data_IF_976367586528
#
_entry.id   IF_976367586528
#
_cell.length_a   1.000
_cell.length_b   1.000
_cell.length_c   1.000
_cell.angle_alpha   90.00
_cell.angle_beta   90.00
_cell.angle_gamma   90.00
#
_symmetry.space_group_name_H-M   'P 1'
#
loop_
_entity.id
_entity.type
_entity.pdbx_description
1 polymer ?
#
# COMPACT_ATOMS: atom_id res chain seq x y z
N UNK A 1 0.97 0.74 -10.30
CA UNK A 1 0.53 0.44 -9.16
C UNK A 1 0.72 -1.02 -8.92
N UNK A 2 0.83 -2.16 -8.39
CA UNK A 2 1.01 -3.30 -7.84
C UNK A 2 0.19 -4.20 -6.79
N UNK A 3 -0.47 -5.21 -7.30
CA UNK A 3 -0.67 -6.05 -5.84
C UNK A 3 0.11 -7.27 -5.58
N UNK A 4 1.13 -7.31 -4.38
CA UNK A 4 1.95 -8.65 -4.45
C UNK A 4 1.41 -8.98 -3.28
N UNK A 5 1.75 -10.28 -2.34
CA UNK A 5 1.34 -10.73 -1.16
C UNK A 5 3.13 -10.83 -0.37
N UNK A 6 2.84 -10.46 0.39
CA UNK A 6 4.31 -11.33 1.73
C UNK A 6 3.51 -11.96 2.65
N UNK A 7 4.86 -12.89 3.29
CA UNK A 7 4.69 -13.34 4.31
C UNK A 7 4.79 -12.86 6.09
N UNK A 8 3.55 -12.84 6.56
CA UNK A 8 3.65 -12.24 7.97
C UNK A 8 4.76 -12.70 8.37
N UNK A 9 5.49 -12.02 10.03
CA UNK A 9 6.20 -12.48 10.89
C UNK A 9 5.32 -14.20 11.43
N UNK A 10 4.17 -13.99 11.50
CA UNK A 10 3.58 -15.08 11.82
C UNK A 10 2.95 -16.31 11.28
N UNK A 11 3.72 -15.90 10.17
CA UNK A 11 2.99 -16.92 8.99
C UNK A 11 1.77 -16.44 8.13
N UNK A 12 1.08 -15.47 8.46
CA UNK A 12 0.09 -15.43 7.39
C UNK A 12 0.42 -14.56 6.21
N UNK A 13 -0.63 -14.82 5.48
CA UNK A 13 -0.32 -13.81 4.22
C UNK A 13 -0.92 -12.23 4.06
N UNK A 14 -0.24 -11.86 3.95
CA UNK A 14 -0.43 -10.11 3.47
C UNK A 14 -0.45 -9.82 1.95
N UNK A 15 -1.27 -8.54 1.72
CA UNK A 15 -1.54 -8.10 0.72
C UNK A 15 -0.54 -7.14 0.47
N UNK A 16 0.19 -6.65 -0.28
CA UNK A 16 1.09 -5.08 -0.25
C UNK A 16 0.69 -4.92 -1.79
N UNK A 17 0.09 -3.35 -1.19
CA UNK A 17 0.00 -2.58 -2.95
C UNK A 17 1.37 -0.85 -2.54
N UNK A 18 1.66 -1.56 -3.70
CA UNK A 18 2.89 -0.80 -4.13
C UNK A 18 2.14 0.29 -5.35
N UNK A 19 3.15 1.36 -5.10
CA UNK A 19 2.93 2.08 -6.23
C UNK A 19 2.89 3.64 -6.00
N UNK A 20 3.83 4.46 -7.24
CA UNK A 20 3.50 5.74 -6.80
C UNK A 20 2.36 6.78 -7.23
N UNK A 21 2.16 7.59 -6.08
CA UNK A 21 0.78 8.53 -6.35
C UNK A 21 0.99 10.25 -6.45
N UNK A 22 0.31 10.12 -7.18
CA UNK A 22 0.61 11.97 -7.44
C UNK A 22 1.00 13.06 -6.71
N UNK A 23 -0.01 12.64 -5.23
CA UNK A 23 -0.17 13.37 -3.99
C UNK A 23 -0.66 13.15 -3.42
N UNK A 24 -1.05 13.49 -1.99
CA UNK A 24 -1.64 13.63 -0.96
C UNK A 24 -3.32 12.81 -0.99
N UNK A 25 -3.67 13.77 -2.12
CA UNK A 25 -5.26 13.21 -2.23
C UNK A 25 -5.47 11.95 -2.76
N UNK A 26 -4.45 11.55 -3.53
CA UNK A 26 -4.56 10.53 -4.42
C UNK A 26 -4.60 9.33 -2.85
N UNK A 27 -3.21 9.61 -2.35
CA UNK A 27 -2.97 8.59 -0.82
C UNK A 27 -4.42 8.23 -0.58
N UNK A 28 -5.02 9.79 0.30
CA UNK A 28 -6.57 9.58 0.78
C UNK A 28 -7.38 8.56 0.34
N UNK A 29 -7.53 9.02 -1.26
CA UNK A 29 -8.75 8.31 -1.87
C UNK A 29 -8.17 6.23 -1.99
N UNK A 30 -7.06 6.32 -1.97
CA UNK A 30 -6.37 4.65 -1.62
C UNK A 30 -7.13 4.46 -0.32
N UNK A 31 -6.42 4.77 0.91
CA UNK A 31 -6.60 4.84 2.18
C UNK A 31 -8.36 4.43 2.05
N UNK A 32 -9.08 5.34 1.76
CA UNK A 32 -10.60 5.59 1.87
C UNK A 32 -11.41 4.06 1.13
N UNK A 33 -10.47 4.01 0.02
CA UNK A 33 -11.14 2.75 -1.08
C UNK A 33 -10.53 1.18 -0.09
N UNK A 34 -9.51 1.19 0.90
CA UNK A 34 -9.31 -0.20 1.32
C UNK A 34 -10.03 -0.29 2.55
N UNK A 35 -10.47 1.18 3.24
CA UNK A 35 -11.64 0.96 4.14
C UNK A 35 -12.88 0.11 3.91
N UNK A 36 -13.30 0.87 2.93
CA UNK A 36 -14.71 1.21 1.86
C UNK A 36 -14.84 -0.67 1.74
N UNK A 37 -13.87 -1.16 1.40
CA UNK A 37 -13.79 -2.53 0.57
C UNK A 37 -13.96 -3.72 2.79
N UNK A 38 -13.45 -2.97 3.70
CA UNK A 38 -13.01 -4.23 4.80
C UNK A 38 -12.06 -4.81 5.17
N UNK A 39 -11.09 -3.77 4.27
CA UNK A 39 -9.81 -4.53 4.46
C UNK A 39 -9.04 -3.68 5.23
N UNK A 40 -7.99 -4.93 6.05
CA UNK A 40 -7.77 -4.71 7.29
C UNK A 40 -6.31 -3.82 6.71
N UNK A 41 -5.90 -2.14 7.45
CA UNK A 41 -4.88 -1.89 6.73
C UNK A 41 -3.92 -2.07 8.43
N UNK A 42 -2.69 -2.55 7.54
CA UNK A 42 -1.38 -3.37 8.86
C UNK A 42 -0.49 -2.47 8.70
N UNK A 43 0.10 -2.12 8.06
CA UNK A 43 1.07 -0.68 7.94
C UNK A 43 0.59 -0.13 6.56
N UNK A 44 1.92 1.33 6.57
CA UNK A 44 1.85 2.27 5.62
C UNK A 44 3.41 2.56 5.70
N UNK A 45 4.23 2.55 4.38
CA UNK A 45 5.55 3.10 4.48
C UNK A 45 5.52 3.81 2.81
N UNK A 46 5.94 4.76 3.47
CA UNK A 46 6.54 5.94 2.26
C UNK A 46 7.54 5.46 1.70
N UNK A 47 7.44 5.02 0.21
CA UNK A 47 9.19 4.38 -0.17
C UNK A 47 9.56 5.99 -0.81
N UNK A 48 10.75 5.66 -0.77
CA UNK A 48 11.54 6.88 -1.72
C UNK A 48 11.45 6.67 -3.03
N UNK A 49 10.77 7.37 -3.84
CA UNK A 49 11.06 7.09 -5.33
C UNK A 49 12.46 7.32 -5.76
N UNK A 50 13.27 6.48 -5.66
CA UNK A 50 14.21 6.31 -6.48
C UNK A 50 14.01 6.96 -7.80
N UNK A 51 14.45 8.48 -7.89
CA UNK A 51 14.75 9.09 -9.55
C UNK A 51 15.94 8.61 -10.21
N UNK A 52 15.70 7.48 -10.60
CA UNK A 52 17.07 7.34 -11.38
C UNK A 52 17.73 8.28 -12.21
N UNK A 53 18.99 8.78 -11.89
CA UNK A 53 19.68 9.67 -12.96
C UNK A 53 19.35 9.27 -14.56
#
# INVERSE_FOLDING_TARGET
MAINYALGADGSLLSVLTGGLVDQAALFGVLNGLYGLGLPLISVECLEINKGE
#
